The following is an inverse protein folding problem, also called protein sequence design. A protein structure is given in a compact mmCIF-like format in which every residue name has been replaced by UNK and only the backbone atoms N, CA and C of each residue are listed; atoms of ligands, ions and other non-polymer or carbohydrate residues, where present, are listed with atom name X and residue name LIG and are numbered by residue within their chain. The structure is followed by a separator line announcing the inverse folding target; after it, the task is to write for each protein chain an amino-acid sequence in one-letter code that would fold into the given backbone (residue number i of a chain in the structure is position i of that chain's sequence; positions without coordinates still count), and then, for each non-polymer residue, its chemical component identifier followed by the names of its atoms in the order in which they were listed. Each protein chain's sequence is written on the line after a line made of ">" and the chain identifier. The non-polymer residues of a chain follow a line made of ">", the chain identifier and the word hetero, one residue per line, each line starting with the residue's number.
data_IF_472318614703
#
_entry.id   IF_472318614703
#
_cell.length_a   1.000
_cell.length_b   1.000
_cell.length_c   1.000
_cell.angle_alpha   90.00
_cell.angle_beta   90.00
_cell.angle_gamma   90.00
#
_symmetry.space_group_name_H-M   'P 1'
#
loop_
_entity.id
_entity.type
_entity.pdbx_description
1 polymer ?
#
# COMPACT_ATOMS: atom_id res chain seq x y z
N UNK A 1 -9.15 0.56 29.75
CA UNK A 1 -9.35 1.08 28.16
C UNK A 1 -10.99 0.22 27.39
N UNK A 2 -11.60 1.71 27.18
CA UNK A 2 -12.77 1.60 27.19
C UNK A 2 -13.05 0.64 25.88
N UNK A 3 -13.87 -0.75 25.91
CA UNK A 3 -14.47 -1.77 25.23
C UNK A 3 -14.89 -1.22 23.96
N UNK A 4 -13.81 -0.35 23.06
CA UNK A 4 -14.05 -0.29 21.70
C UNK A 4 -13.27 -1.49 20.83
N UNK A 5 -14.35 -2.67 20.60
CA UNK A 5 -13.50 -3.45 19.73
C UNK A 5 -13.12 -2.98 18.10
N UNK A 6 -12.23 -3.43 17.63
CA UNK A 6 -11.12 -2.69 16.21
C UNK A 6 -12.51 -2.69 15.13
N UNK A 7 -13.72 -3.97 15.48
CA UNK A 7 -14.67 -4.67 14.53
C UNK A 7 -15.66 -2.86 14.54
N UNK A 8 -15.75 -2.04 15.74
CA UNK A 8 -16.86 -1.19 16.33
C UNK A 8 -16.18 0.18 15.63
N UNK A 9 -14.54 0.21 15.53
CA UNK A 9 -13.57 0.92 14.90
C UNK A 9 -14.11 1.06 12.96
N UNK A 10 -13.75 0.26 12.93
CA UNK A 10 -14.04 -0.46 11.28
C UNK A 10 -15.13 0.28 10.50
N UNK A 11 -16.70 -0.60 11.39
CA UNK A 11 -17.79 0.12 11.28
C UNK A 11 -17.95 1.24 10.87
N UNK A 12 -17.76 2.46 12.08
CA UNK A 12 -17.66 3.52 11.63
C UNK A 12 -17.11 4.51 10.50
N UNK A 13 -16.22 3.85 9.88
CA UNK A 13 -15.67 4.45 9.18
C UNK A 13 -16.36 4.95 7.93
N UNK A 14 -16.78 5.71 7.21
CA UNK A 14 -17.13 5.68 5.72
C UNK A 14 -16.65 5.41 4.34
N UNK A 15 -15.19 5.15 4.61
CA UNK A 15 -14.51 4.56 3.43
C UNK A 15 -13.23 3.78 4.33
N UNK A 16 -12.54 3.78 3.26
CA UNK A 16 -11.57 2.52 3.44
C UNK A 16 -10.38 3.28 4.03
N UNK A 17 -10.11 4.77 3.21
CA UNK A 17 -9.28 5.74 3.71
C UNK A 17 -9.19 6.36 5.50
N UNK A 18 -10.48 6.56 5.68
CA UNK A 18 -11.35 6.92 6.80
C UNK A 18 -10.74 5.72 7.71
N UNK A 19 -10.98 4.46 7.62
CA UNK A 19 -10.61 3.39 8.57
C UNK A 19 -8.91 3.20 8.76
N UNK A 20 -8.30 3.98 7.34
CA UNK A 20 -6.86 3.25 7.64
C UNK A 20 -6.32 4.75 8.77
N UNK A 21 -7.02 5.97 8.35
CA UNK A 21 -6.21 6.85 9.13
C UNK A 21 -7.08 6.74 10.71
N UNK A 22 -8.39 5.98 10.81
CA UNK A 22 -8.49 6.02 12.33
C UNK A 22 -7.29 4.69 13.00
N UNK A 23 -6.58 3.51 12.13
CA UNK A 23 -5.85 2.44 12.97
C UNK A 23 -4.82 3.27 13.23
N UNK A 24 -4.26 3.77 12.09
CA UNK A 24 -2.77 4.94 12.20
C UNK A 24 -2.65 5.95 13.30
N UNK A 25 -3.74 6.45 13.69
CA UNK A 25 -3.96 7.38 14.42
C UNK A 25 -4.39 6.56 16.19
N UNK A 26 -4.58 5.32 15.93
CA UNK A 26 -5.35 4.61 17.50
C UNK A 26 -4.75 3.50 17.53
N UNK A 27 -4.14 3.20 16.53
CA UNK A 27 -2.74 1.83 16.90
C UNK A 27 -1.28 2.02 16.80
N UNK A 28 -0.78 2.46 18.15
CA UNK A 28 0.58 2.99 18.35
C UNK A 28 1.62 1.57 17.52
N UNK A 29 2.76 2.13 16.42
CA UNK A 29 3.58 1.25 15.75
C UNK A 29 2.86 0.71 14.52
N UNK A 30 2.18 1.31 14.11
CA UNK A 30 0.73 0.99 12.96
C UNK A 30 1.21 1.81 12.10
N UNK A 31 2.17 2.11 10.86
CA UNK A 31 2.09 2.92 10.10
C UNK A 31 0.95 2.80 8.72
N UNK A 32 1.06 4.09 7.86
CA UNK A 32 0.10 3.87 6.41
C UNK A 32 0.16 2.19 5.93
N UNK A 33 1.46 2.04 5.82
CA UNK A 33 1.95 0.30 5.16
C UNK A 33 1.34 -0.54 5.90
N UNK A 34 0.96 -0.54 7.10
CA UNK A 34 0.46 -2.04 8.08
C UNK A 34 -0.93 -2.00 7.74
N UNK A 35 -1.50 -0.15 8.47
CA UNK A 35 -2.95 -0.49 8.08
C UNK A 35 -3.18 -0.76 6.91
N UNK A 36 -2.92 -0.36 5.75
CA UNK A 36 -3.24 -0.88 4.59
C UNK A 36 -3.22 -2.18 4.16
N UNK A 37 -1.89 -2.91 4.35
CA UNK A 37 -1.84 -4.73 4.45
C UNK A 37 -3.04 -5.20 5.50
N UNK A 38 -3.33 -4.56 6.60
CA UNK A 38 -4.40 -5.17 7.32
C UNK A 38 -5.81 -5.00 6.82
N UNK A 39 -6.26 -3.92 6.58
CA UNK A 39 -7.56 -3.60 5.55
C UNK A 39 -7.60 -4.07 4.40
N UNK A 40 -6.57 -4.52 3.54
CA UNK A 40 -6.38 -5.88 2.24
C UNK A 40 -6.88 -7.09 2.96
N UNK A 41 -5.77 -7.27 3.83
CA UNK A 41 -6.09 -8.77 4.60
C UNK A 41 -7.34 -9.21 5.02
N UNK A 42 -8.23 -8.29 5.63
CA UNK A 42 -9.32 -8.59 5.60
C UNK A 42 -10.21 -8.00 5.01
N UNK A 43 -10.18 -8.26 3.52
CA UNK A 43 -10.84 -7.80 2.66
C UNK A 43 -12.00 -6.36 2.85
N UNK A 44 -11.59 -5.67 3.39
CA UNK A 44 -12.09 -4.33 3.66
C UNK A 44 -11.45 -3.07 2.91
N UNK A 45 -10.65 -3.56 2.13
CA UNK A 45 -10.17 -2.48 1.12
C UNK A 45 -9.63 -3.08 0.08
N UNK A 46 -9.77 -2.69 -1.35
CA UNK A 46 -9.06 -3.44 -2.46
C UNK A 46 -8.71 -2.04 -3.18
N UNK A 47 -8.75 -0.92 -3.00
CA UNK A 47 -7.96 0.61 -3.55
C UNK A 47 -7.28 1.37 -2.69
N UNK A 48 -6.43 0.67 -1.77
CA UNK A 48 -5.52 1.15 -0.57
C UNK A 48 -4.12 0.28 -1.20
N UNK A 49 -3.11 1.91 -1.50
CA UNK A 49 -1.86 1.06 -1.76
C UNK A 49 -0.77 0.13 -0.55
N UNK A 50 0.10 -0.81 -0.48
CA UNK A 50 0.46 -1.41 0.32
C UNK A 50 2.27 -0.84 -0.15
N UNK A 51 2.57 0.25 0.32
CA UNK A 51 4.10 0.81 -0.26
C UNK A 51 4.98 0.20 0.49
N UNK A 52 5.59 -0.80 -0.16
CA UNK A 52 6.73 -2.19 0.93
C UNK A 52 7.82 -1.77 -0.66
N UNK A 53 8.89 -2.89 0.18
CA UNK A 53 10.23 -2.32 -0.46
C UNK A 53 10.30 -3.36 -2.53
N UNK A 54 9.26 -4.14 -2.24
CA UNK A 54 9.16 -4.68 -3.42
C UNK A 54 7.75 -3.57 -4.52
N UNK A 55 7.27 -2.85 -3.98
CA UNK A 55 6.25 -1.84 -4.71
C UNK A 55 6.88 -0.61 -5.12
N UNK A 56 8.02 -0.66 -4.24
CA UNK A 56 8.46 0.89 -4.49
C UNK A 56 9.59 0.69 -5.61
N UNK A 57 10.53 -0.92 -5.84
CA UNK A 57 11.36 -1.02 -6.76
C UNK A 57 10.37 -1.15 -7.94
N UNK A 58 9.34 -1.85 -7.76
CA UNK A 58 8.32 -2.44 -9.38
C UNK A 58 8.25 -0.59 -9.97
N UNK A 59 7.46 0.15 -8.95
CA UNK A 59 7.35 1.53 -9.16
C UNK A 59 8.70 2.41 -9.95
N UNK A 60 9.96 2.39 -9.51
CA UNK A 60 11.24 2.67 -10.29
C UNK A 60 11.55 1.89 -11.25
N UNK A 61 11.12 0.41 -11.45
CA UNK A 61 11.49 0.23 -12.52
C UNK A 61 11.05 0.25 -13.90
N UNK A 62 9.67 0.30 -13.05
CA UNK A 62 8.33 0.65 -14.54
C UNK A 62 8.28 2.31 -14.95
N UNK A 63 9.39 3.08 -14.16
CA UNK A 63 9.24 4.81 -14.24
C UNK A 63 8.05 5.27 -14.20
N UNK A 64 7.40 4.65 -13.28
CA UNK A 64 6.10 5.08 -12.34
C UNK A 64 6.52 6.72 -11.52
N UNK A 65 7.26 7.27 -11.54
CA UNK A 65 7.96 8.32 -11.40
C UNK A 65 9.26 8.94 -12.13
N UNK A 66 9.74 10.60 -11.97
CA UNK A 66 10.68 10.96 -12.73
C UNK A 66 11.91 10.86 -11.73
N UNK A 67 11.80 10.47 -10.71
CA UNK A 67 12.99 10.71 -9.64
C UNK A 67 12.46 9.37 -9.06
N UNK A 68 13.95 8.09 -8.52
CA UNK A 68 13.59 7.37 -7.99
C UNK A 68 13.13 7.13 -6.35
N UNK A 69 11.96 6.45 -6.11
CA UNK A 69 11.40 6.24 -4.71
C UNK A 69 12.41 6.75 -3.73
N UNK A 70 12.32 6.85 -2.27
CA UNK A 70 12.88 7.46 -0.97
C UNK A 70 13.14 6.47 -0.32
N UNK A 71 14.09 6.04 -0.10
CA UNK A 71 14.14 5.02 1.18
C UNK A 71 13.99 4.80 2.19
N UNK A 72 13.28 6.11 3.03
CA UNK A 72 12.43 6.52 4.03
C UNK A 72 11.28 6.99 3.70
N UNK A 73 10.11 6.88 3.47
CA UNK A 73 9.03 7.26 3.28
C UNK A 73 7.88 7.99 4.33
N UNK A 74 7.97 9.56 4.36
CA UNK A 74 7.19 9.82 4.98
C UNK A 74 5.48 9.97 4.53
N UNK A 75 4.66 10.65 5.30
CA UNK A 75 3.27 10.87 4.97
C UNK A 75 3.12 11.10 3.87
N UNK A 76 3.59 12.35 3.12
CA UNK A 76 3.70 13.14 2.11
C UNK A 76 3.88 11.99 0.79
N UNK A 77 5.34 11.36 0.76
CA UNK A 77 5.40 10.75 0.10
C UNK A 77 4.58 9.62 -0.41
N UNK A 78 4.12 8.69 0.51
CA UNK A 78 3.45 7.85 0.59
C UNK A 78 1.83 8.43 0.25
N UNK A 79 1.32 9.02 -0.08
CA UNK A 79 0.12 10.12 -0.61
C UNK A 79 0.51 10.09 -1.88
N UNK A 80 1.81 10.84 -2.45
CA UNK A 80 2.09 11.04 -3.63
C UNK A 80 2.60 9.70 -4.52
N UNK A 81 3.20 8.74 -4.37
CA UNK A 81 3.22 7.13 -4.41
C UNK A 81 1.98 6.04 -4.31
N UNK A 82 1.39 6.76 -3.86
CA UNK A 82 -0.16 5.54 -3.96
C UNK A 82 -1.29 6.49 -4.75
N UNK A 83 -1.22 7.40 -5.23
CA UNK A 83 -1.47 8.26 -6.33
C UNK A 83 -1.42 7.66 -7.35
N UNK A 84 0.24 7.60 -7.71
CA UNK A 84 0.65 7.65 -8.92
C UNK A 84 -0.04 5.80 -9.28
N UNK A 85 0.58 4.91 -8.12
CA UNK A 85 0.32 3.31 -8.33
C UNK A 85 -1.45 3.33 -8.59
N UNK A 86 -2.20 4.54 -8.16
CA UNK A 86 -3.45 3.91 -8.19
C UNK A 86 -3.99 4.66 -9.93
N UNK A 87 -3.41 6.00 -10.01
CA UNK A 87 -3.51 5.81 -11.49
C UNK A 87 -2.76 4.75 -12.25
N UNK A 88 -1.50 3.92 -11.92
CA UNK A 88 -1.38 3.05 -13.47
C UNK A 88 -2.11 1.89 -13.25
N UNK A 89 -2.70 1.36 -11.91
CA UNK A 89 -3.41 0.32 -11.13
C UNK A 89 -4.61 0.62 -12.69
N UNK A 90 -5.21 1.88 -12.36
CA UNK A 90 -6.63 2.16 -13.29
C UNK A 90 -6.33 1.93 -14.76
N UNK A 91 -5.13 2.54 -15.18
CA UNK A 91 -4.58 2.49 -16.67
C UNK A 91 -4.70 0.92 -17.17
N UNK A 92 -4.21 0.24 -16.30
CA UNK A 92 -4.05 -1.20 -16.29
C UNK A 92 -5.47 -1.98 -16.46
N UNK A 93 -6.65 -1.44 -15.84
CA UNK A 93 -7.53 -1.63 -15.73
C UNK A 93 -8.29 -3.11 -14.28
N UNK A 94 -7.60 -2.52 -13.32
CA UNK A 94 -6.82 -3.70 -12.02
C UNK A 94 -7.20 -2.98 -10.60
N UNK A 95 -7.39 -3.33 -9.55
CA UNK A 95 -7.68 -2.93 -8.07
C UNK A 95 -6.21 -2.67 -7.39
N UNK A 96 -6.09 -1.95 -6.79
CA UNK A 96 -4.42 -1.61 -5.99
C UNK A 96 -4.19 -3.27 -5.44
N UNK A 97 -4.81 -3.89 -4.31
CA UNK A 97 -4.90 -5.21 -4.25
C UNK A 97 -4.32 -6.46 -4.90
N UNK A 98 -5.30 -6.06 -6.24
CA UNK A 98 -4.63 -7.52 -7.67
C UNK A 98 -3.25 -7.17 -8.03
N UNK A 99 -3.43 -5.72 -8.04
CA UNK A 99 -1.88 -4.98 -8.39
C UNK A 99 -0.77 -5.34 -7.35
N UNK A 100 -0.78 -5.41 -6.27
CA UNK A 100 0.30 -5.93 -4.56
C UNK A 100 0.45 -6.78 -4.85
N UNK A 101 -0.73 -7.89 -5.08
CA UNK A 101 0.05 -9.43 -5.20
C UNK A 101 0.99 -9.80 -6.52
N UNK A 102 0.33 -9.30 -7.29
CA UNK A 102 1.61 -9.41 -8.92
C UNK A 102 2.36 -9.01 -8.48
N UNK A 103 2.79 -7.44 -8.06
CA UNK A 103 4.24 -7.31 -8.09
C UNK A 103 4.95 -8.26 -6.97
N UNK A 104 4.25 -8.34 -5.89
CA UNK A 104 5.30 -8.93 -4.76
C UNK A 104 5.79 -10.23 -5.38
N UNK A 105 4.72 -10.50 -6.42
CA UNK A 105 5.47 -12.46 -6.85
C UNK A 105 6.40 -12.00 -8.05
N UNK A 106 6.03 -10.83 -9.00
CA UNK A 106 7.13 -10.06 -9.99
C UNK A 106 8.48 -10.32 -9.47
N UNK A 107 8.36 -9.22 -8.48
CA UNK A 107 9.71 -8.86 -8.04
C UNK A 107 10.58 -9.89 -7.22
N UNK A 108 9.66 -11.08 -6.09
CA UNK A 108 10.39 -12.03 -5.52
C UNK A 108 11.52 -12.93 -6.99
N UNK A 109 10.46 -13.05 -8.27
CA UNK A 109 11.33 -13.90 -8.84
C UNK A 109 12.39 -12.69 -9.99
N UNK A 110 11.72 -11.52 -9.74
CA UNK A 110 13.09 -10.49 -10.40
C UNK A 110 13.99 -10.27 -9.37
N UNK A 111 14.28 -10.36 -8.45
CA UNK A 111 15.28 -10.54 -7.33
C UNK A 111 15.88 -11.52 -7.17
N UNK A 112 15.17 -12.87 -7.45
CA UNK A 112 16.00 -14.03 -7.61
C UNK A 112 16.94 -14.60 -9.16
N UNK A 113 16.30 -14.52 -10.04
CA UNK A 113 16.35 -15.04 -11.74
C UNK A 113 17.15 -14.10 -12.21
N UNK A 114 16.98 -12.54 -11.83
CA UNK A 114 17.79 -11.47 -12.24
C UNK A 114 18.09 -9.99 -11.38
N UNK A 115 19.51 -10.63 -10.66
CA UNK A 115 19.37 -9.69 -9.56
C UNK A 115 20.13 -8.54 -10.00
N UNK A 116 20.46 -8.42 -10.91
CA UNK A 116 21.07 -7.12 -11.84
C UNK A 116 20.00 -5.73 -11.94
N UNK A 117 18.83 -6.36 -11.83
CA UNK A 117 17.61 -5.64 -11.89
C UNK A 117 17.28 -5.17 -10.65
N UNK A 118 17.76 -5.71 -9.40
CA UNK A 118 17.11 -5.60 -8.20
C UNK A 118 17.31 -4.55 -7.17
#
# INVERSE_FOLDING_TARGET
>A
IKNNSLKKVLLKAKNELEAREILVCTCMGIGYKQASLFLRNIYYSQNLAILDTHVLRYMDLMGLFENKCNKTITKNDYSLYEKQLMNYSNQINTTLSKLDVAIWVVMRVVRREFPWMS
#
